data_IF_067679617270
#
_entry.id   IF_067679617270
#
_cell.length_a   1.000
_cell.length_b   1.000
_cell.length_c   1.000
_cell.angle_alpha   90.00
_cell.angle_beta   90.00
_cell.angle_gamma   90.00
#
_symmetry.space_group_name_H-M   'P 1'
#
loop_
_entity.id
_entity.type
_entity.pdbx_description
1 polymer ?
#
# COMPACT_ATOMS: atom_id res chain seq x y z
N UNK A 1 -8.45 20.00 -28.12
CA UNK A 1 -8.08 19.28 -26.74
C UNK A 1 -6.72 19.87 -26.95
N UNK A 2 -5.87 20.74 -26.05
CA UNK A 2 -4.67 20.59 -26.34
C UNK A 2 -4.73 21.13 -24.81
N UNK A 3 -3.36 21.63 -24.49
CA UNK A 3 -2.95 21.55 -22.87
C UNK A 3 -2.46 20.40 -22.16
N UNK A 4 -2.83 19.05 -22.47
CA UNK A 4 -1.92 18.34 -21.89
C UNK A 4 -0.66 18.57 -21.80
N UNK A 5 0.09 19.06 -19.81
CA UNK A 5 1.54 18.93 -19.94
C UNK A 5 2.26 17.92 -20.63
N UNK A 6 3.70 18.84 -21.62
CA UNK A 6 4.36 18.00 -22.39
C UNK A 6 4.76 16.70 -21.51
N UNK A 7 5.34 16.90 -20.27
CA UNK A 7 6.33 16.04 -19.51
C UNK A 7 5.20 14.52 -19.59
N UNK A 8 4.09 15.17 -19.00
CA UNK A 8 2.86 13.74 -19.09
C UNK A 8 2.50 13.43 -20.27
N UNK A 9 2.89 13.98 -21.87
CA UNK A 9 2.68 13.23 -22.55
C UNK A 9 4.12 12.61 -23.03
N UNK A 10 5.32 13.11 -22.59
CA UNK A 10 6.64 12.10 -22.81
C UNK A 10 6.33 10.85 -22.03
N UNK A 11 5.69 10.84 -21.08
CA UNK A 11 5.64 9.63 -19.92
C UNK A 11 4.84 8.56 -20.87
N UNK A 12 3.77 9.39 -21.46
CA UNK A 12 2.87 7.62 -22.43
C UNK A 12 3.48 7.48 -23.36
N UNK A 13 4.32 8.56 -24.36
CA UNK A 13 4.73 8.20 -25.08
C UNK A 13 5.69 6.90 -25.22
N UNK A 14 5.20 5.65 -26.69
CA UNK A 14 5.57 4.55 -26.73
C UNK A 14 6.88 5.19 -27.91
N UNK A 15 7.55 5.88 -28.35
CA UNK A 15 8.59 5.97 -28.92
C UNK A 15 9.26 7.16 -27.77
N UNK A 16 11.38 7.27 -28.66
CA UNK A 16 12.19 8.40 -27.91
C UNK A 16 12.91 7.44 -27.11
N UNK A 17 13.55 8.06 -26.23
CA UNK A 17 14.47 7.49 -25.55
C UNK A 17 14.87 8.27 -24.52
N UNK A 18 15.22 7.64 -23.10
CA UNK A 18 14.90 7.97 -21.58
C UNK A 18 16.46 7.92 -21.30
N UNK A 19 17.33 8.87 -21.02
CA UNK A 19 18.82 8.50 -20.24
C UNK A 19 18.78 7.99 -18.99
N UNK A 20 19.91 7.74 -18.16
CA UNK A 20 20.24 7.40 -17.05
C UNK A 20 19.19 7.63 -16.05
N UNK A 21 19.29 9.61 -15.91
CA UNK A 21 19.00 10.07 -14.54
C UNK A 21 17.37 10.03 -14.61
N UNK A 22 16.75 10.30 -15.96
CA UNK A 22 15.32 10.61 -15.76
C UNK A 22 14.87 8.82 -16.28
N UNK A 23 15.46 7.83 -16.60
CA UNK A 23 14.34 6.32 -15.89
C UNK A 23 14.64 6.13 -14.56
N UNK A 24 15.82 6.15 -14.03
CA UNK A 24 16.23 6.41 -12.46
C UNK A 24 15.42 7.19 -12.07
N UNK A 25 14.90 8.38 -12.00
CA UNK A 25 13.65 8.92 -11.13
C UNK A 25 12.34 8.81 -11.54
N UNK A 26 12.27 7.98 -12.82
CA UNK A 26 10.77 7.59 -13.33
C UNK A 26 10.25 6.35 -12.54
N UNK A 27 11.12 5.67 -12.25
CA UNK A 27 11.38 4.20 -11.49
C UNK A 27 11.10 4.64 -10.04
N UNK A 28 11.81 5.12 -9.32
CA UNK A 28 11.89 5.89 -8.11
C UNK A 28 10.67 6.31 -7.68
N UNK A 29 10.24 7.33 -8.64
CA UNK A 29 8.84 8.14 -8.28
C UNK A 29 7.68 7.09 -8.63
N UNK A 30 7.55 6.30 -9.24
CA UNK A 30 6.29 5.41 -9.25
C UNK A 30 6.21 4.25 -8.11
N UNK A 31 7.48 3.76 -7.31
CA UNK A 31 7.85 3.28 -6.47
C UNK A 31 7.28 3.57 -4.72
N UNK A 32 7.91 4.81 -5.08
CA UNK A 32 7.04 6.46 -3.82
C UNK A 32 5.85 6.14 -3.82
N UNK A 33 5.28 6.64 -5.17
CA UNK A 33 3.95 7.06 -5.48
C UNK A 33 2.81 5.84 -5.30
N UNK A 34 3.26 4.70 -5.64
CA UNK A 34 2.58 3.50 -5.10
C UNK A 34 2.78 3.16 -3.69
N UNK A 35 3.63 2.95 -2.52
CA UNK A 35 3.99 3.27 -1.21
C UNK A 35 3.20 4.19 -0.70
N UNK A 36 2.88 5.34 -1.18
CA UNK A 36 2.52 6.41 -0.46
C UNK A 36 0.91 6.03 -0.80
N UNK A 37 0.54 5.91 -1.62
CA UNK A 37 -1.27 5.26 -2.22
C UNK A 37 -1.31 4.22 -1.41
N UNK A 38 -0.73 3.40 -1.02
CA UNK A 38 -0.95 2.10 -0.09
C UNK A 38 -0.86 2.14 1.48
N UNK A 39 -0.27 3.76 1.99
CA UNK A 39 0.07 4.18 3.24
C UNK A 39 -1.91 4.56 3.86
N UNK A 40 -2.15 5.32 2.36
CA UNK A 40 -3.46 6.16 2.61
C UNK A 40 -4.72 5.27 2.37
N UNK A 41 -4.14 4.43 1.62
CA UNK A 41 -5.87 3.65 0.97
C UNK A 41 -5.70 1.81 1.43
N UNK A 42 -4.95 1.60 2.02
CA UNK A 42 -5.10 0.56 2.26
C UNK A 42 -6.43 -0.49 2.22
N UNK A 43 -7.34 -0.23 2.77
CA UNK A 43 -8.50 -0.60 2.69
C UNK A 43 -9.12 -0.24 1.34
N UNK A 44 -8.46 0.07 0.38
CA UNK A 44 -9.47 -0.34 -0.94
C UNK A 44 -8.61 -0.99 -1.70
N UNK A 45 -8.49 -1.84 -2.62
CA UNK A 45 -7.85 -2.72 -2.63
C UNK A 45 -8.07 -2.62 -4.12
N UNK A 46 -9.32 -2.41 -4.87
CA UNK A 46 -9.60 -1.48 -6.27
C UNK A 46 -9.07 -0.29 -6.53
N UNK A 47 -8.81 0.61 -5.39
CA UNK A 47 -8.19 2.13 -6.13
C UNK A 47 -6.76 1.77 -6.14
N UNK A 48 -6.03 0.96 -5.42
CA UNK A 48 -4.65 0.74 -5.64
C UNK A 48 -4.49 -0.18 -6.55
N UNK A 49 -4.93 -1.29 -6.95
CA UNK A 49 -5.02 -2.04 -8.49
C UNK A 49 -5.01 -1.02 -9.53
N UNK A 50 -5.92 -0.01 -9.50
CA UNK A 50 -5.74 0.75 -10.80
C UNK A 50 -4.54 1.77 -10.32
N UNK A 51 -4.50 2.37 -9.34
CA UNK A 51 -2.69 2.70 -9.45
C UNK A 51 -1.86 2.17 -9.98
N UNK A 52 -1.49 0.81 -9.49
CA UNK A 52 -0.99 0.03 -9.69
C UNK A 52 -0.19 -0.33 -11.12
N UNK A 53 -1.77 -0.46 -11.95
CA UNK A 53 -1.78 -0.74 -13.06
C UNK A 53 -1.20 0.46 -14.38
N UNK A 54 -1.38 1.40 -13.94
CA UNK A 54 -1.21 2.67 -14.54
C UNK A 54 -0.07 3.05 -14.12
N UNK A 55 1.25 2.74 -13.09
CA UNK A 55 2.07 3.32 -12.81
C UNK A 55 3.18 2.09 -13.73
N UNK A 56 2.55 0.27 -13.39
CA UNK A 56 3.38 -0.99 -14.36
C UNK A 56 3.44 -0.16 -15.77
N UNK A 57 2.25 0.30 -16.68
CA UNK A 57 2.34 1.30 -17.88
C UNK A 57 3.53 2.15 -17.98
N UNK A 58 3.79 3.40 -17.17
CA UNK A 58 4.90 3.85 -17.08
C UNK A 58 6.28 3.36 -17.15
N UNK A 59 6.36 2.54 -16.21
CA UNK A 59 7.21 1.79 -15.71
C UNK A 59 7.89 0.55 -17.15
N UNK A 60 6.83 0.29 -18.02
CA UNK A 60 7.22 -0.76 -18.81
C UNK A 60 7.20 0.30 -19.79
N UNK A 61 6.71 1.62 -20.46
CA UNK A 61 7.39 2.41 -21.13
C UNK A 61 8.36 2.86 -21.13
N UNK A 62 9.11 3.43 -20.21
CA UNK A 62 10.26 3.92 -19.80
C UNK A 62 11.30 2.99 -19.77
N UNK A 63 11.30 2.05 -19.25
CA UNK A 63 12.15 0.63 -19.56
C UNK A 63 12.70 0.51 -20.95
N UNK A 64 10.92 0.63 -22.21
CA UNK A 64 11.24 -0.05 -23.24
C UNK A 64 12.30 1.53 -23.94
N UNK A 65 11.32 2.91 -23.42
CA UNK A 65 12.66 3.81 -24.37
C UNK A 65 14.15 3.81 -23.53
N UNK A 66 14.71 3.08 -22.26
CA UNK A 66 15.93 3.06 -21.63
C UNK A 66 16.52 1.79 -22.52
N UNK A 67 15.42 0.70 -22.85
CA UNK A 67 16.70 -0.33 -23.04
C UNK A 67 16.87 -0.15 -25.25
N UNK A 68 15.96 0.64 -25.62
CA UNK A 68 15.78 1.41 -27.01
C UNK A 68 17.51 2.03 -27.06
N UNK A 69 17.44 3.28 -25.84
CA UNK A 69 18.81 3.93 -25.42
C UNK A 69 20.41 3.23 -25.18
N UNK A 70 19.94 1.72 -24.19
CA UNK A 70 21.13 0.95 -24.66
C UNK A 70 21.40 -0.27 -25.41
N UNK A 71 20.70 -0.27 -26.29
CA UNK A 71 20.87 -0.55 -27.64
C UNK A 71 20.54 -2.46 -27.35
N UNK A 72 19.62 -2.72 -26.12
CA UNK A 72 19.09 -4.40 -25.84
C UNK A 72 18.33 -4.63 -26.63
N UNK A 73 18.03 -6.43 -26.59
CA UNK A 73 16.73 -7.13 -27.44
C UNK A 73 15.60 -6.83 -26.34
N UNK A 74 14.74 -6.11 -26.55
CA UNK A 74 13.29 -6.08 -25.98
C UNK A 74 13.21 -7.06 -25.25
N UNK A 75 13.43 -8.47 -24.91
CA UNK A 75 12.79 -9.12 -23.72
C UNK A 75 12.95 -8.49 -22.38
N UNK A 76 14.01 -7.74 -22.40
CA UNK A 76 14.49 -7.05 -21.16
C UNK A 76 13.63 -6.12 -20.23
N UNK A 77 12.81 -5.33 -21.20
CA UNK A 77 11.71 -4.27 -21.08
C UNK A 77 11.13 -5.01 -20.15
N UNK A 78 10.56 -6.05 -20.19
CA UNK A 78 9.66 -6.44 -19.04
C UNK A 78 9.92 -6.83 -17.71
N UNK A 79 11.17 -6.92 -17.14
CA UNK A 79 11.66 -7.39 -16.01
C UNK A 79 11.71 -6.53 -15.06
N UNK A 80 11.53 -5.37 -14.79
CA UNK A 80 10.88 -3.90 -13.97
C UNK A 80 9.86 -3.78 -13.74
N UNK A 81 8.90 -3.80 -14.91
CA UNK A 81 7.91 -3.85 -14.60
C UNK A 81 6.80 -5.22 -14.10
N UNK A 82 7.35 -6.36 -14.78
CA UNK A 82 6.90 -7.62 -14.04
C UNK A 82 7.04 -7.83 -12.49
N UNK A 83 8.12 -7.66 -12.36
CA UNK A 83 8.76 -7.30 -11.29
C UNK A 83 7.72 -6.35 -9.75
N UNK A 84 7.67 -4.76 -10.33
CA UNK A 84 7.12 -3.94 -9.62
C UNK A 84 5.15 -4.53 -9.86
N UNK A 85 4.31 -5.19 -10.66
CA UNK A 85 3.41 -5.97 -10.78
C UNK A 85 3.06 -6.75 -10.11
N UNK A 86 4.12 -7.58 -9.67
CA UNK A 86 4.35 -9.23 -9.19
C UNK A 86 4.06 -8.49 -7.74
N UNK A 87 5.21 -7.54 -6.97
CA UNK A 87 4.83 -7.20 -5.56
C UNK A 87 3.74 -5.98 -5.31
N UNK A 88 3.14 -5.46 -6.75
CA UNK A 88 2.31 -4.47 -5.84
C UNK A 88 0.68 -5.53 -5.62
N UNK A 89 0.54 -6.60 -6.54
CA UNK A 89 -0.04 -8.00 -6.25
C UNK A 89 -0.47 -8.53 -5.16
N UNK A 90 0.83 -8.74 -4.86
CA UNK A 90 1.19 -9.34 -3.68
C UNK A 90 0.80 -8.60 -2.32
N UNK A 91 1.48 -7.09 -2.71
CA UNK A 91 1.56 -6.00 -1.74
C UNK A 91 -0.69 -5.63 -1.50
N UNK A 92 -0.87 -5.55 -2.33
CA UNK A 92 -2.18 -5.55 -2.32
C UNK A 92 -3.48 -6.68 -1.49
N UNK A 93 -2.82 -7.94 -2.09
CA UNK A 93 -3.41 -9.47 -1.33
C UNK A 93 -3.34 -9.77 -0.10
N UNK A 94 -2.28 -8.58 0.49
CA UNK A 94 -1.93 -9.78 2.29
C UNK A 94 -1.45 -8.65 2.61
N UNK A 95 -1.76 -8.57 3.64
CA UNK A 95 -1.70 -7.19 5.43
C UNK A 95 -0.35 -7.54 5.75
N UNK A 96 0.78 -7.68 4.95
CA UNK A 96 1.97 -7.81 5.61
C UNK A 96 3.47 -7.28 5.31
N UNK A 97 3.84 -6.69 6.40
CA UNK A 97 5.22 -5.53 6.18
C UNK A 97 6.15 -5.84 5.16
N UNK A 98 6.44 -7.65 5.65
CA UNK A 98 7.76 -7.51 4.77
C UNK A 98 7.26 -8.41 3.37
N UNK A 99 6.31 -7.94 3.06
CA UNK A 99 5.86 -8.02 1.53
C UNK A 99 6.39 -6.53 0.53
N UNK A 100 7.25 -5.77 1.55
CA UNK A 100 7.78 -4.41 0.85
C UNK A 100 9.13 -5.34 0.10
N UNK A 101 9.46 -5.80 0.61
CA UNK A 101 11.04 -6.32 0.25
C UNK A 101 10.79 -7.63 -1.30
N UNK A 102 8.79 -7.87 -1.79
CA UNK A 102 9.00 -8.28 -2.63
C UNK A 102 9.54 -7.20 -3.93
N UNK A 103 9.61 -5.78 -3.71
CA UNK A 103 10.18 -4.77 -4.74
C UNK A 103 11.67 -4.52 -5.28
N UNK A 104 12.18 -5.70 -4.19
CA UNK A 104 14.25 -5.60 -4.47
C UNK A 104 14.50 -6.11 -5.79
N UNK A 105 13.43 -6.73 -6.08
CA UNK A 105 14.02 -7.56 -8.06
C UNK A 105 13.55 -6.51 -8.85
N UNK A 106 12.62 -5.46 -8.73
CA UNK A 106 12.25 -4.73 -9.86
C UNK A 106 12.92 -3.41 -9.46
N UNK A 107 13.44 -3.00 -8.39
CA UNK A 107 14.33 -1.91 -8.16
C UNK A 107 15.82 -2.77 -8.77
N UNK A 108 16.38 -4.22 -8.37
CA UNK A 108 17.76 -4.53 -9.10
C UNK A 108 17.66 -4.46 -10.65
N UNK A 109 16.78 -4.48 -11.17
CA UNK A 109 16.30 -5.29 -12.62
C UNK A 109 16.72 -3.43 -13.27
N UNK A 110 15.63 -2.27 -12.49
CA UNK A 110 16.38 -0.86 -12.98
C UNK A 110 17.32 -0.99 -12.72
N UNK A 111 18.21 -1.00 -11.56
CA UNK A 111 19.02 -0.39 -11.26
C UNK A 111 20.16 -0.67 -12.63
N UNK A 112 20.01 -2.26 -12.65
CA UNK A 112 21.14 -2.82 -13.73
C UNK A 112 20.83 -2.13 -15.22
N UNK A 113 19.71 -1.69 -15.53
CA UNK A 113 19.33 -1.03 -16.53
C UNK A 113 19.99 0.72 -16.48
N UNK A 114 19.96 1.23 -15.28
CA UNK A 114 20.51 2.61 -15.32
C UNK A 114 22.04 2.50 -15.52
N UNK A 115 23.01 0.99 -14.52
CA UNK A 115 24.27 0.95 -15.17
C UNK A 115 24.39 0.80 -16.36
N UNK A 116 23.84 0.86 -17.24
CA UNK A 116 24.44 0.30 -18.88
C UNK A 116 24.52 1.72 -19.82
N UNK A 117 25.55 1.96 -20.35
CA UNK A 117 25.92 2.46 -21.30
C UNK A 117 25.08 2.94 -22.24
N UNK A 118 24.96 4.13 -22.74
CA UNK A 118 24.29 5.16 -23.49
C UNK A 118 25.10 4.64 -24.87
N UNK A 119 24.21 4.17 -25.72
CA UNK A 119 24.86 3.50 -26.97
C UNK A 119 25.43 4.88 -28.46
N UNK A 120 24.52 5.97 -27.95
CA UNK A 120 24.28 6.70 -29.65
C UNK A 120 24.23 8.44 -28.65
N UNK A 121 25.32 9.10 -28.61
CA UNK A 121 25.41 10.79 -28.44
C UNK A 121 24.07 11.28 -29.04
N UNK A 122 22.86 11.02 -28.67
CA UNK A 122 21.34 12.01 -28.93
C UNK A 122 21.44 13.11 -28.11
N UNK A 123 21.13 14.43 -28.23
CA UNK A 123 20.79 15.20 -27.59
C UNK A 123 19.39 15.15 -26.77
N UNK A 124 19.61 15.22 -25.48
CA UNK A 124 18.53 14.83 -24.50
C UNK A 124 17.73 16.33 -24.10
N UNK A 125 16.66 16.70 -24.29
CA UNK A 125 15.95 17.66 -23.43
C UNK A 125 15.83 17.23 -22.14
N UNK A 126 15.55 18.07 -21.09
CA UNK A 126 15.48 16.95 -19.65
C UNK A 126 15.38 15.63 -19.60
N UNK A 127 16.79 15.12 -20.28
CA UNK A 127 16.45 13.71 -20.24
C UNK A 127 15.60 12.78 -20.95
N UNK A 128 14.95 13.33 -22.14
CA UNK A 128 14.50 12.50 -22.93
C UNK A 128 14.85 12.98 -24.83
N UNK A 129 14.79 12.21 -25.49
CA UNK A 129 15.35 12.42 -26.86
C UNK A 129 13.72 11.29 -27.81
N UNK A 130 13.00 12.13 -28.18
CA UNK A 130 12.00 11.72 -28.81
C UNK A 130 10.70 12.93 -29.82
N UNK A 131 9.85 12.59 -29.94
CA UNK A 131 9.00 13.49 -30.66
C UNK A 131 7.86 14.32 -29.82
N UNK A 132 8.13 14.35 -28.50
CA UNK A 132 7.52 15.61 -27.68
C UNK A 132 8.58 16.85 -27.33
N UNK A 133 8.66 17.21 -27.91
CA UNK A 133 8.83 18.96 -27.68
C UNK A 133 8.80 19.20 -26.06
N UNK A 134 9.90 18.99 -24.78
CA UNK A 134 9.27 19.40 -23.75
C UNK A 134 9.72 20.87 -23.61
N UNK A 135 10.12 21.67 -24.07
CA UNK A 135 10.45 23.05 -24.15
C UNK A 135 9.27 24.03 -24.81
N UNK A 136 8.58 23.50 -25.95
CA UNK A 136 7.41 24.15 -26.93
C UNK A 136 6.78 24.97 -25.59
N UNK A 137 6.48 24.64 -24.51
CA UNK A 137 5.84 25.47 -23.46
C UNK A 137 7.07 26.73 -22.79
N UNK A 138 7.93 26.35 -22.49
CA UNK A 138 9.03 27.65 -22.32
C UNK A 138 9.61 28.35 -23.50
N UNK A 139 9.92 28.24 -24.56
CA UNK A 139 9.89 28.95 -25.75
C UNK A 139 8.62 30.01 -25.83
N UNK A 140 7.43 29.76 -25.68
CA UNK A 140 6.77 30.70 -25.43
C UNK A 140 7.02 31.69 -24.45
N UNK A 141 7.16 31.77 -23.33
CA UNK A 141 7.42 32.75 -22.39
C UNK A 141 8.47 33.57 -22.23
N UNK A 142 9.82 33.20 -23.68
CA UNK A 142 10.91 34.17 -23.95
C UNK A 142 10.28 35.20 -24.71
N UNK A 143 9.76 34.47 -26.26
CA UNK A 143 9.44 35.81 -27.25
C UNK A 143 8.05 36.63 -26.94
N UNK A 144 7.76 36.46 -25.61
CA UNK A 144 6.57 37.73 -24.95
C UNK A 144 7.46 38.62 -24.21
N UNK A 145 8.59 38.11 -23.83
CA UNK A 145 9.76 39.06 -23.22
C UNK A 145 10.72 39.85 -23.51
N UNK A 146 10.67 39.48 -25.15
CA UNK A 146 11.89 40.64 -25.96
C UNK A 146 10.94 41.35 -26.41
N UNK A 147 10.05 42.14 -25.75
CA UNK A 147 9.40 43.86 -26.42
C UNK A 147 10.87 44.62 -27.01
N UNK A 148 11.25 44.04 -27.93
CA UNK A 148 12.01 45.44 -28.63
C UNK A 148 11.19 46.56 -29.28
N UNK A 149 11.89 48.10 -28.26
CA UNK A 149 11.31 48.91 -28.48
C UNK A 149 11.51 49.72 -29.58
N UNK A 150 11.12 49.66 -30.66
CA UNK A 150 11.30 50.38 -32.19
C UNK A 150 11.82 51.98 -31.43
N UNK A 151 13.25 51.62 -31.72
CA UNK A 151 14.24 52.59 -31.59
C UNK A 151 14.18 53.85 -33.27
N UNK A 152 13.45 54.94 -33.09
CA UNK A 152 13.48 55.70 -33.63
C UNK A 152 14.50 56.58 -34.44
N UNK A 153 15.64 55.71 -35.09
CA UNK A 153 16.77 56.45 -35.13
C UNK A 153 16.84 55.57 -37.25
N UNK A 154 17.04 56.28 -38.12
CA UNK A 154 17.17 56.16 -39.20
C UNK A 154 18.42 55.81 -39.77
N UNK A 155 18.96 54.69 -40.03
CA UNK A 155 19.95 54.34 -40.82
C UNK A 155 19.68 53.35 -41.73
N UNK A 156 19.51 52.77 -43.18
CA UNK A 156 19.41 52.06 -43.95
C UNK A 156 20.73 51.70 -44.06
N UNK A 157 20.88 50.17 -43.43
CA UNK A 157 22.05 49.36 -43.81
C UNK A 157 22.11 47.91 -43.99
N UNK A 158 22.37 47.44 -44.45
CA UNK A 158 21.77 45.65 -45.30
C UNK A 158 21.71 45.05 -44.19
N UNK A 159 19.98 43.92 -44.01
CA UNK A 159 19.88 43.10 -43.50
C UNK A 159 20.60 41.67 -44.48
N UNK A 160 21.87 41.72 -43.57
CA UNK A 160 21.97 39.87 -43.98
C UNK A 160 21.19 39.39 -43.08
N UNK A 161 20.28 38.08 -43.64
CA UNK A 161 19.79 37.50 -43.13
C UNK A 161 20.61 36.07 -42.60
N UNK A 162 21.64 36.66 -41.16
CA UNK A 162 22.12 35.56 -40.73
C UNK A 162 21.77 34.16 -40.11
N UNK A 163 21.59 33.02 -40.64
CA UNK A 163 21.15 31.89 -40.31
C UNK A 163 21.87 31.55 -39.12
N UNK A 164 20.80 31.66 -37.78
CA UNK A 164 21.47 30.90 -36.59
C UNK A 164 21.55 29.75 -36.29
N UNK A 165 22.30 29.03 -36.90
CA UNK A 165 22.70 27.50 -36.99
C UNK A 165 23.32 27.44 -35.18
N UNK A 166 22.21 27.35 -34.31
CA UNK A 166 22.77 26.39 -32.86
C UNK A 166 23.86 25.50 -33.02
N UNK A 167 24.79 25.59 -33.03
CA UNK A 167 25.63 24.18 -33.23
C UNK A 167 26.54 24.70 -32.21
N UNK A 168 26.17 24.51 -31.07
CA UNK A 168 26.91 24.94 -29.64
C UNK A 168 28.09 24.20 -29.16
N UNK A 169 28.84 23.54 -29.88
CA UNK A 169 29.92 22.74 -29.57
C UNK A 169 30.42 23.72 -28.64
N UNK A 170 30.03 22.93 -26.70
CA UNK A 170 30.70 23.46 -25.39
C UNK A 170 31.36 22.98 -25.35
N UNK A 171 32.49 22.39 -25.33
CA UNK A 171 33.37 21.42 -24.72
C UNK A 171 33.80 22.12 -23.30
N UNK A 172 33.37 21.45 -22.11
CA UNK A 172 33.88 22.03 -20.74
C UNK A 172 34.39 20.56 -20.36
N UNK A 173 35.87 20.78 -20.83
CA UNK A 173 37.05 19.37 -19.87
C UNK A 173 36.37 20.20 -17.88
N UNK A 174 36.54 18.90 -17.67
CA UNK A 174 36.53 18.96 -16.34
C UNK A 174 37.82 17.58 -15.63
N UNK A 175 38.17 18.35 -14.64
CA UNK A 175 39.90 17.95 -14.70
C UNK A 175 39.65 16.01 -14.21
N UNK A 176 40.40 15.64 -14.63
CA UNK A 176 40.34 13.85 -14.01
C UNK A 176 41.10 13.66 -12.60
N UNK A 177 41.11 13.54 -11.69
CA UNK A 177 41.44 12.19 -10.73
C UNK A 177 40.97 11.95 -9.67
N UNK A 178 40.24 11.20 -9.81
CA UNK A 178 39.95 10.12 -8.44
C UNK A 178 39.74 8.63 -9.37
N UNK A 179 40.80 7.56 -7.70
CA UNK A 179 40.93 6.69 -8.55
C UNK A 179 39.66 5.68 -7.64
N UNK A 180 38.73 5.29 -8.90
CA UNK A 180 37.46 5.10 -8.66
C UNK A 180 38.09 3.10 -8.76
N UNK A 181 37.83 2.77 -7.36
CA UNK A 181 37.75 1.10 -7.23
C UNK A 181 37.00 0.58 -8.30
N UNK A 182 37.67 -0.21 -8.66
CA UNK A 182 37.21 -1.38 -10.25
C UNK A 182 35.75 -2.10 -10.15
N UNK A 183 34.76 -1.72 -9.03
CA UNK A 183 33.45 -2.60 -8.89
C UNK A 183 32.82 -3.02 -9.72
N UNK A 184 32.88 -2.51 -11.40
CA UNK A 184 32.28 -2.96 -12.26
C UNK A 184 33.34 -4.47 -12.67
N UNK A 185 34.72 -4.42 -13.18
CA UNK A 185 35.24 -5.40 -12.89
C UNK A 185 34.66 -6.57 -12.21
N UNK A 186 34.75 -6.77 -11.13
CA UNK A 186 34.34 -7.07 -9.92
C UNK A 186 32.97 -8.02 -10.10
N UNK A 187 31.81 -7.17 -10.80
CA UNK A 187 30.58 -7.30 -10.80
C UNK A 187 30.47 -8.28 -11.73
N UNK A 188 30.91 -8.02 -13.07
CA UNK A 188 31.12 -8.16 -14.17
C UNK A 188 31.60 -9.82 -13.93
N UNK A 189 32.30 -10.22 -13.19
CA UNK A 189 33.28 -11.47 -13.54
C UNK A 189 32.15 -12.30 -12.45
N UNK A 190 31.68 -11.87 -11.40
CA UNK A 190 30.66 -12.95 -10.33
C UNK A 190 29.32 -13.16 -11.09
N UNK A 191 28.52 -12.92 -11.82
CA UNK A 191 27.12 -12.55 -11.52
C UNK A 191 26.73 -13.24 -13.78
N UNK A 192 28.10 -13.05 -14.41
CA UNK A 192 27.33 -13.68 -15.28
C UNK A 192 27.44 -14.88 -16.00
N UNK A 193 27.51 -15.68 -14.90
CA UNK A 193 27.56 -17.77 -14.80
C UNK A 193 26.58 -18.34 -14.76
N UNK A 194 25.36 -17.39 -14.70
CA UNK A 194 24.11 -18.22 -14.48
C UNK A 194 23.18 -18.12 -15.13
N UNK A 195 23.40 -19.75 -16.27
CA UNK A 195 22.66 -20.35 -17.06
C UNK A 195 21.08 -20.37 -17.04
N UNK A 196 20.59 -20.47 -15.54
CA UNK A 196 19.19 -20.57 -15.31
C UNK A 196 18.71 -19.27 -15.64
N UNK A 197 18.60 -18.47 -16.02
CA UNK A 197 17.79 -16.86 -15.97
C UNK A 197 16.94 -17.26 -16.80
N UNK A 198 16.85 -18.47 -17.72
CA UNK A 198 15.90 -18.74 -18.83
C UNK A 198 15.17 -19.87 -18.14
N UNK A 199 15.16 -20.27 -16.80
CA UNK A 199 14.09 -20.82 -16.30
C UNK A 199 13.74 -20.30 -14.63
N UNK A 200 14.26 -19.16 -14.34
CA UNK A 200 13.89 -18.75 -13.04
C UNK A 200 12.39 -17.81 -13.95
N UNK A 201 12.51 -17.00 -14.85
CA UNK A 201 11.41 -16.48 -15.10
C UNK A 201 10.00 -17.43 -15.71
N UNK A 202 10.12 -18.08 -15.97
CA UNK A 202 8.61 -19.10 -16.16
C UNK A 202 8.83 -19.62 -14.85
N UNK A 203 9.34 -20.14 -14.06
CA UNK A 203 8.79 -20.63 -12.78
C UNK A 203 8.44 -19.28 -11.73
N UNK A 204 8.95 -17.51 -11.87
CA UNK A 204 8.55 -17.33 -11.17
C UNK A 204 6.88 -16.86 -11.88
N UNK A 205 6.75 -16.51 -13.35
CA UNK A 205 5.61 -16.46 -13.34
C UNK A 205 4.61 -17.97 -13.50
N UNK A 206 5.04 -18.99 -13.45
CA UNK A 206 4.43 -20.28 -13.69
C UNK A 206 3.84 -20.14 -11.30
N UNK A 207 4.33 -20.02 -10.66
CA UNK A 207 4.29 -19.43 -9.44
C UNK A 207 3.37 -18.88 -9.11
N UNK A 208 2.94 -17.65 -9.75
CA UNK A 208 2.08 -16.26 -9.68
C UNK A 208 0.92 -16.60 -10.15
N UNK A 209 1.04 -17.72 -11.40
CA UNK A 209 -0.66 -18.00 -12.14
C UNK A 209 -1.23 -19.15 -11.09
N UNK A 210 0.12 -19.85 -10.42
CA UNK A 210 -0.78 -20.90 -9.36
C UNK A 210 -1.20 -20.24 -8.40
N UNK A 211 -0.74 -18.97 -7.46
CA UNK A 211 -1.36 -18.21 -6.54
C UNK A 211 -2.52 -17.26 -6.83
N UNK A 212 -2.89 -16.62 -8.12
CA UNK A 212 -3.94 -16.54 -8.82
C UNK A 212 -4.89 -17.28 -9.10
N UNK A 213 -4.37 -18.57 -9.78
CA UNK A 213 -5.42 -19.72 -9.54
C UNK A 213 -6.10 -20.01 -8.33
N UNK A 214 -5.47 -20.46 -7.19
CA UNK A 214 -6.19 -20.57 -5.57
C UNK A 214 -6.78 -20.13 -5.44
N UNK A 215 -6.46 -18.37 -5.46
CA UNK A 215 -7.76 -17.61 -5.07
C UNK A 215 -8.69 -17.36 -5.44
N UNK A 216 -8.74 -18.13 -7.04
CA UNK A 216 -10.08 -18.14 -7.88
C UNK A 216 -10.74 -19.56 -7.50
N UNK A 217 -10.29 -20.59 -7.66
CA UNK A 217 -10.70 -21.51 -6.68
C UNK A 217 -11.43 -21.81 -5.51
N UNK A 218 -10.37 -21.05 -4.23
CA UNK A 218 -11.44 -20.54 -2.97
C UNK A 218 -12.07 -19.51 -2.90
N UNK A 219 -12.69 -18.74 -4.29
CA UNK A 219 -13.40 -18.12 -4.07
C UNK A 219 -14.90 -18.79 -5.11
N UNK A 220 -14.97 -20.41 -5.33
CA UNK A 220 -15.40 -20.86 -5.68
C UNK A 220 -15.90 -22.44 -5.39
N UNK A 221 -16.18 -22.59 -4.31
CA UNK A 221 -16.20 -23.73 -3.40
C UNK A 221 -17.23 -24.02 -2.72
N UNK A 222 -17.99 -23.88 -3.25
CA UNK A 222 -19.74 -24.20 -2.55
C UNK A 222 -19.91 -25.54 -3.08
N UNK A 223 -19.66 -26.51 -2.07
CA UNK A 223 -19.76 -27.96 -2.55
C UNK A 223 -19.58 -28.95 -0.83
N UNK A 224 -20.91 -30.08 -0.54
CA UNK A 224 -21.39 -29.86 0.60
C UNK A 224 -20.83 -31.14 1.77
N UNK A 225 -21.25 -31.27 3.13
CA UNK A 225 -21.10 -31.74 4.39
C UNK A 225 -20.45 -33.07 3.76
N UNK A 226 -20.02 -33.90 4.42
CA UNK A 226 -19.93 -35.48 4.71
C UNK A 226 -18.96 -35.59 6.06
N UNK A 227 -19.40 -35.99 7.00
CA UNK A 227 -19.12 -35.85 8.55
C UNK A 227 -18.57 -37.49 8.80
N UNK A 228 -17.24 -36.52 10.03
CA UNK A 228 -16.96 -37.59 10.77
C UNK A 228 -15.32 -36.58 11.52
N UNK A 229 -15.79 -37.08 13.20
CA UNK A 229 -15.01 -36.39 14.20
C UNK A 229 -14.15 -38.19 14.38
N UNK A 230 -13.17 -37.65 15.42
CA UNK A 230 -12.71 -36.23 16.24
C UNK A 230 -10.64 -36.79 15.89
N UNK A 231 -9.94 -35.96 16.84
CA UNK A 231 -8.97 -35.54 17.27
C UNK A 231 -7.70 -34.51 16.65
N UNK A 232 -7.77 -33.51 17.10
CA UNK A 232 -6.20 -32.79 17.51
C UNK A 232 -5.05 -33.14 17.10
N UNK A 233 -4.24 -31.82 16.44
CA UNK A 233 -3.14 -31.40 16.35
C UNK A 233 -3.12 -29.95 16.52
N UNK A 234 -1.99 -29.45 17.45
CA UNK A 234 -1.89 -28.12 17.39
C UNK A 234 -1.31 -26.89 15.95
N UNK A 235 -2.57 -25.68 16.90
CA UNK A 235 -1.72 -24.56 16.68
C UNK A 235 -0.36 -24.39 15.87
N UNK A 236 -1.09 -23.31 14.80
CA UNK A 236 0.01 -22.38 14.42
C UNK A 236 -0.61 -20.98 14.09
N UNK A 237 -0.16 -19.21 15.18
CA UNK A 237 -0.49 -18.34 14.95
C UNK A 237 0.22 -17.66 14.11
N UNK A 238 0.41 -16.38 13.56
CA UNK A 238 -0.63 -15.51 13.65
C UNK A 238 -0.82 -14.90 12.10
N UNK A 239 -1.62 -14.39 11.89
CA UNK A 239 -2.01 -12.70 11.82
C UNK A 239 -3.49 -12.31 13.08
N UNK A 240 -2.88 -11.43 13.85
CA UNK A 240 -3.65 -10.86 14.84
C UNK A 240 -4.49 -9.76 14.46
N UNK A 241 -5.69 -9.92 14.07
CA UNK A 241 -6.71 -8.36 15.00
C UNK A 241 -6.14 -8.41 16.14
N UNK A 242 -5.82 -7.02 17.12
CA UNK A 242 -4.92 -6.78 18.11
C UNK A 242 -6.48 -7.63 19.47
N UNK A 243 -5.84 -8.55 19.78
CA UNK A 243 -7.01 -9.34 20.67
C UNK A 243 -6.10 -8.74 21.95
N UNK A 244 -6.36 -7.21 22.54
CA UNK A 244 -5.34 -6.49 23.19
C UNK A 244 -5.85 -7.08 24.80
N UNK A 245 -4.81 -6.90 25.61
CA UNK A 245 -5.10 -8.05 26.74
C UNK A 245 -5.91 -7.65 27.62
N UNK A 246 -6.60 -9.30 27.97
CA UNK A 246 -7.52 -9.15 28.61
C UNK A 246 -7.55 -8.99 30.06
N UNK A 247 -7.39 -7.70 30.47
CA UNK A 247 -6.53 -7.25 32.21
C UNK A 247 -7.68 -7.16 33.08
N UNK A 248 -7.45 -7.55 33.87
CA UNK A 248 -8.54 -7.41 35.20
C UNK A 248 -9.85 -7.98 35.08
N UNK A 249 -9.33 -9.15 34.92
CA UNK A 249 -11.07 -10.10 34.81
C UNK A 249 -11.72 -9.98 36.19
N UNK A 250 -12.90 -10.07 36.06
CA UNK A 250 -14.11 -10.09 37.01
C UNK A 250 -15.33 -11.46 36.46
N UNK A 251 -15.65 -12.18 37.15
CA UNK A 251 -16.68 -12.94 36.66
C UNK A 251 -17.69 -12.34 37.97
N UNK A 252 -19.15 -12.04 36.76
CA UNK A 252 -20.15 -11.58 37.57
C UNK A 252 -21.50 -12.63 37.65
N UNK A 253 -22.44 -12.56 38.49
CA UNK A 253 -23.53 -13.24 39.26
C UNK A 253 -24.33 -13.90 38.10
N UNK A 254 -24.11 -13.88 36.60
CA UNK A 254 -25.44 -13.87 36.00
C UNK A 254 -24.29 -14.23 34.28
N UNK A 255 -23.06 -15.35 34.65
CA UNK A 255 -22.79 -15.76 33.94
C UNK A 255 -21.45 -15.52 32.80
N UNK A 256 -22.01 -13.89 33.00
CA UNK A 256 -20.53 -13.16 32.13
C UNK A 256 -19.67 -12.83 32.88
N UNK A 257 -18.70 -11.99 32.25
CA UNK A 257 -17.36 -11.71 32.40
C UNK A 257 -17.24 -9.87 32.08
N UNK A 258 -16.82 -9.09 33.08
CA UNK A 258 -16.36 -7.94 32.84
C UNK A 258 -14.58 -7.62 32.75
N UNK A 259 -13.74 -7.34 31.75
CA UNK A 259 -12.21 -7.51 31.49
C UNK A 259 -12.30 -6.00 31.43
N UNK A 260 -11.06 -6.18 31.49
CA UNK A 260 -10.37 -4.56 30.72
C UNK A 260 -9.33 -4.99 29.98
N UNK A 261 -8.98 -3.51 28.99
CA UNK A 261 -7.90 -3.71 28.26
C UNK A 261 -6.74 -2.90 28.46
N UNK A 262 -5.53 -2.47 27.87
CA UNK A 262 -4.39 -1.84 27.41
C UNK A 262 -4.77 -0.40 27.78
N UNK A 263 -5.51 0.01 27.11
CA UNK A 263 -5.93 1.58 27.50
C UNK A 263 -7.44 1.81 28.37
N UNK A 264 -7.53 0.81 29.49
CA UNK A 264 -8.70 1.12 30.37
C UNK A 264 -10.46 0.97 29.76
N UNK A 265 -10.55 1.00 28.49
CA UNK A 265 -11.71 -0.06 27.50
C UNK A 265 -12.09 -1.20 28.27
N UNK A 266 -13.35 -1.05 28.37
CA UNK A 266 -13.86 -2.53 29.37
C UNK A 266 -14.18 -3.27 27.73
N UNK A 267 -14.22 -4.90 28.16
CA UNK A 267 -14.79 -5.54 27.37
C UNK A 267 -15.79 -6.66 28.58
N UNK A 268 -17.01 -6.53 27.56
CA UNK A 268 -18.32 -7.81 28.72
C UNK A 268 -18.15 -9.40 27.61
N UNK A 269 -18.16 -10.32 28.17
CA UNK A 269 -17.70 -11.48 27.59
C UNK A 269 -19.30 -12.77 28.25
N UNK A 270 -19.62 -13.05 27.51
CA UNK A 270 -20.67 -13.79 27.31
C UNK A 270 -20.74 -15.09 26.63
N UNK A 271 -21.87 -16.37 27.24
CA UNK A 271 -21.33 -17.83 26.07
C UNK A 271 -22.17 -17.62 24.75
N UNK A 272 -21.50 -18.01 24.14
CA UNK A 272 -22.40 -18.09 22.64
C UNK A 272 -23.43 -19.45 22.24
N UNK A 273 -24.70 -18.57 21.31
CA UNK A 273 -25.02 -19.34 20.94
C UNK A 273 -24.28 -20.09 19.49
N UNK A 274 -23.33 -18.91 18.74
CA UNK A 274 -22.80 -19.52 17.70
C UNK A 274 -21.44 -20.26 17.60
N UNK A 275 -21.41 -21.30 17.05
CA UNK A 275 -20.08 -21.93 17.04
C UNK A 275 -19.10 -20.99 16.15
N UNK A 276 -19.48 -20.42 15.63
CA UNK A 276 -18.69 -19.60 13.81
C UNK A 276 -17.98 -18.67 14.50
N UNK A 277 -17.02 -18.62 14.59
CA UNK A 277 -15.95 -17.12 14.90
C UNK A 277 -16.33 -15.73 13.77
N UNK A 278 -17.38 -15.38 13.87
CA UNK A 278 -18.07 -14.63 13.25
C UNK A 278 -18.03 -12.93 14.06
N UNK A 279 -18.04 -11.61 13.57
CA UNK A 279 -18.18 -10.22 13.56
C UNK A 279 -19.72 -10.29 13.91
N UNK A 280 -20.30 -10.25 14.88
CA UNK A 280 -21.93 -9.70 15.28
C UNK A 280 -22.32 -8.67 14.68
N UNK A 281 -21.06 -7.52 15.23
CA UNK A 281 -21.33 -6.12 15.54
C UNK A 281 -19.97 -5.16 15.07
N UNK A 282 -19.87 -4.51 14.50
CA UNK A 282 -18.83 -3.38 14.21
C UNK A 282 -19.12 -1.82 14.05
N UNK A 283 -18.88 -1.25 14.44
CA UNK A 283 -19.20 0.14 14.55
C UNK A 283 -18.75 1.01 13.38
N UNK A 284 -17.41 0.83 12.65
CA UNK A 284 -16.69 0.74 11.89
C UNK A 284 -17.44 1.00 10.73
N UNK A 285 -17.56 -0.30 10.61
CA UNK A 285 -18.20 -0.62 9.00
C UNK A 285 -19.75 -0.25 9.45
N UNK A 286 -20.67 0.08 10.28
CA UNK A 286 -21.92 0.01 10.95
C UNK A 286 -22.51 -1.12 10.15
N UNK A 287 -22.01 -2.55 9.93
CA UNK A 287 -22.81 -3.23 9.72
C UNK A 287 -22.79 -4.60 10.82
N UNK A 288 -23.72 -5.50 10.95
CA UNK A 288 -23.94 -6.56 12.11
C UNK A 288 -25.30 -6.35 12.19
N UNK A 289 -26.10 -7.10 13.13
CA UNK A 289 -26.91 -7.19 14.17
C UNK A 289 -27.23 -5.31 14.57
N UNK A 290 -28.19 -5.22 14.66
CA UNK A 290 -28.11 -3.73 15.21
C UNK A 290 -29.03 -4.15 16.99
N UNK A 291 -29.51 -5.48 17.62
CA UNK A 291 -29.19 -5.45 18.70
C UNK A 291 -28.32 -5.46 18.93
N UNK A 292 -27.12 -5.25 18.61
CA UNK A 292 -25.33 -5.51 19.11
C UNK A 292 -24.91 -4.18 19.20
N UNK A 293 -25.94 -2.98 19.13
CA UNK A 293 -24.93 -1.74 18.42
C UNK A 293 -25.14 -0.99 19.93
N UNK A 294 -25.99 -1.36 20.98
CA UNK A 294 -25.83 -0.53 21.80
C UNK A 294 -26.40 -1.62 23.28
N UNK A 295 -25.58 -1.23 24.02
CA UNK A 295 -26.08 -1.58 25.68
C UNK A 295 -26.59 -0.88 26.39
N UNK A 296 -27.90 -1.34 26.67
CA UNK A 296 -28.85 -0.38 27.21
C UNK A 296 -29.09 -1.08 28.61
N UNK A 297 -29.38 0.01 29.85
CA UNK A 297 -29.28 -0.14 30.96
C UNK A 297 -31.56 -0.14 31.35
N UNK A 298 -31.82 -0.32 32.39
CA UNK A 298 -32.57 -0.45 32.70
C UNK A 298 -33.87 0.53 33.52
N UNK A 299 -33.04 1.95 33.50
CA UNK A 299 -33.20 3.24 33.65
C UNK A 299 -33.09 4.03 32.30
N UNK A 300 -32.71 3.36 31.34
CA UNK A 300 -32.76 4.01 30.00
C UNK A 300 -31.49 5.05 29.94
N UNK A 301 -30.30 4.35 30.40
CA UNK A 301 -28.74 4.53 30.02
C UNK A 301 -28.19 4.22 29.18
N UNK A 302 -27.99 4.37 27.97
CA UNK A 302 -27.31 3.73 26.87
C UNK A 302 -26.23 3.90 26.41
N UNK A 303 -25.15 2.81 25.78
CA UNK A 303 -23.80 2.85 25.43
C UNK A 303 -23.06 2.26 24.16
N UNK A 304 -22.36 2.76 23.76
CA UNK A 304 -22.16 2.39 22.24
C UNK A 304 -20.91 1.37 22.26
N UNK A 305 -21.92 0.22 21.51
CA UNK A 305 -20.60 -0.73 21.30
C UNK A 305 -19.53 -0.45 20.25
N UNK A 306 -18.37 -0.91 20.44
CA UNK A 306 -17.59 -0.88 19.71
C UNK A 306 -17.41 -1.91 18.82
N UNK A 307 -17.60 -3.26 19.06
CA UNK A 307 -17.85 -4.69 18.26
C UNK A 307 -18.07 -5.50 18.75
N UNK A 308 -18.74 -6.20 18.53
CA UNK A 308 -19.14 -7.63 18.93
C UNK A 308 -18.46 -9.33 18.11
N UNK A 309 -17.77 -9.94 18.49
CA UNK A 309 -17.04 -10.62 18.05
C UNK A 309 -17.50 -12.47 19.25
N UNK A 310 -17.60 -13.24 18.07
CA UNK A 310 -17.43 -14.85 18.49
C UNK A 310 -15.93 -15.31 18.95
N UNK A 311 -15.44 -15.16 19.73
CA UNK A 311 -14.23 -15.80 20.10
C UNK A 311 -13.96 -17.33 20.80
N UNK A 312 -12.85 -17.85 20.34
CA UNK A 312 -12.80 -19.48 20.72
C UNK A 312 -14.05 -20.63 20.23
N UNK A 313 -14.64 -19.98 19.62
CA UNK A 313 -15.83 -20.49 18.99
C UNK A 313 -17.24 -21.01 20.25
N UNK A 314 -17.14 -20.15 21.23
CA UNK A 314 -18.04 -20.11 22.55
C UNK A 314 -18.14 -18.92 23.31
N UNK A 315 -17.36 -18.28 22.90
CA UNK A 315 -17.71 -16.81 23.72
C UNK A 315 -18.30 -15.49 22.80
N UNK A 316 -19.57 -14.54 23.43
CA UNK A 316 -19.48 -13.58 22.47
C UNK A 316 -18.45 -12.29 23.63
N UNK A 317 -17.54 -11.62 22.48
CA UNK A 317 -16.94 -10.69 23.78
C UNK A 317 -17.61 -9.13 22.70
N UNK A 318 -18.22 -8.43 23.21
CA UNK A 318 -18.45 -6.79 23.23
C UNK A 318 -17.04 -5.79 23.83
N UNK A 319 -17.00 -5.11 23.39
CA UNK A 319 -15.91 -4.32 23.21
C UNK A 319 -16.09 -2.50 23.93
N UNK A 320 -15.96 -2.05 24.05
CA UNK A 320 -16.37 -0.76 24.45
C UNK A 320 -15.57 0.85 24.80
N UNK A 321 -15.81 1.91 23.98
CA UNK A 321 -15.27 2.94 24.42
C UNK A 321 -14.57 3.23 25.86
N UNK A 322 -12.89 3.13 26.29
CA UNK A 322 -12.44 3.95 27.08
C UNK A 322 -13.33 5.08 27.96
N UNK A 323 -13.60 6.27 26.88
CA UNK A 323 -14.68 7.17 27.29
C UNK A 323 -15.56 7.12 28.12
N UNK A 324 -15.98 5.85 27.75
CA UNK A 324 -17.35 5.39 28.47
C UNK A 324 -16.65 4.25 29.65
N UNK A 325 -16.11 3.83 30.16
CA UNK A 325 -15.86 2.97 31.01
C UNK A 325 -16.57 3.06 32.51
N UNK A 326 -16.14 4.51 32.80
CA UNK A 326 -16.27 5.06 34.48
C UNK A 326 -17.86 5.12 34.51
N UNK A 327 -18.81 5.01 34.03
CA UNK A 327 -20.13 5.60 33.29
C UNK A 327 -20.30 3.99 33.26
N UNK A 328 -20.25 3.14 32.24
CA UNK A 328 -20.24 1.47 32.41
C UNK A 328 -20.42 1.13 33.29
N UNK A 329 -19.10 1.28 34.00
CA UNK A 329 -18.80 0.78 35.42
C UNK A 329 -19.82 1.16 36.69
N UNK A 330 -20.17 1.59 36.53
CA UNK A 330 -21.01 2.54 37.58
C UNK A 330 -22.52 1.68 37.38
N UNK A 331 -22.92 1.97 35.96
CA UNK A 331 -24.06 1.55 35.55
C UNK A 331 -24.48 -0.17 35.62
N UNK A 332 -22.95 -0.68 35.58
CA UNK A 332 -22.91 -2.53 36.25
C UNK A 332 -23.21 -2.48 37.43
N UNK A 333 -22.77 -1.68 38.12
CA UNK A 333 -22.67 -1.76 39.96
C UNK A 333 -23.88 -1.61 40.30
N UNK A 334 -24.74 -0.45 39.78
CA UNK A 334 -25.98 0.03 40.63
C UNK A 334 -27.21 0.05 40.54
N UNK A 335 -27.16 -0.61 38.74
CA UNK A 335 -28.22 -0.91 38.01
C UNK A 335 -29.16 -2.06 38.42
N UNK A 336 -30.33 -2.64 37.73
CA UNK A 336 -30.73 -4.47 38.32
C UNK A 336 -30.55 -4.99 36.95
N UNK A 337 -30.59 -4.31 35.76
CA UNK A 337 -30.28 -5.34 34.37
C UNK A 337 -29.95 -4.09 32.99
N UNK A 338 -29.41 -4.93 32.24
CA UNK A 338 -28.55 -4.89 31.43
C UNK A 338 -29.04 -5.47 29.88
N UNK A 339 -29.50 -5.17 28.77
CA UNK A 339 -29.78 -5.75 27.53
C UNK A 339 -28.06 -5.37 26.49
N UNK A 340 -27.87 -6.29 25.89
CA UNK A 340 -26.79 -6.48 24.90
C UNK A 340 -27.12 -7.61 23.85
N UNK A 341 -27.31 -7.74 22.35
CA UNK A 341 -27.37 -8.33 21.76
C UNK A 341 -28.37 -9.18 21.43
N UNK A 342 -29.67 -8.60 21.98
CA UNK A 342 -31.02 -9.07 22.83
C UNK A 342 -30.48 -10.12 23.63
N UNK A 343 -29.61 -10.29 24.58
CA UNK A 343 -29.61 -10.82 25.56
C UNK A 343 -30.00 -9.98 26.58
N UNK A 344 -30.67 -10.15 27.59
CA UNK A 344 -31.26 -9.26 28.96
C UNK A 344 -30.50 -10.16 29.80
N UNK A 345 -29.49 -9.38 31.05
CA UNK A 345 -28.53 -10.14 32.33
C UNK A 345 -29.19 -9.26 33.65
N UNK A 346 -28.94 -10.15 34.25
CA UNK A 346 -29.06 -9.44 35.92
C UNK A 346 -28.03 -9.06 36.25
N UNK A 347 -28.08 -7.89 37.28
CA UNK A 347 -26.89 -6.80 37.70
C UNK A 347 -27.05 -7.21 39.37
N UNK A 348 -27.71 -8.18 40.07
CA UNK A 348 -27.97 -7.99 41.18
C UNK A 348 -26.69 -9.28 42.02
N UNK A 349 -25.60 -9.04 42.45
CA UNK A 349 -24.46 -8.87 43.12
C UNK A 349 -23.58 -8.17 42.39
N UNK A 350 -23.65 -7.69 40.95
CA UNK A 350 -22.32 -6.96 40.63
C UNK A 350 -21.84 -5.98 41.15
N UNK A 351 -21.98 -5.16 41.81
CA UNK A 351 -22.03 -4.06 42.85
C UNK A 351 -20.88 -4.76 43.96
N UNK A 352 -20.81 -6.15 44.41
CA UNK A 352 -19.87 -6.71 45.18
C UNK A 352 -19.11 -7.62 44.35
N UNK A 353 -18.99 -7.72 43.43
CA UNK A 353 -18.26 -8.30 42.30
C UNK A 353 -17.33 -7.35 42.13
N UNK A 354 -17.65 -6.01 41.40
CA UNK A 354 -16.74 -5.09 40.84
C UNK A 354 -15.98 -4.62 42.29
N UNK A 355 -16.59 -3.96 43.64
CA UNK A 355 -16.00 -3.86 44.39
C UNK A 355 -14.82 -4.54 45.34
N UNK A 356 -14.94 -5.94 45.15
CA UNK A 356 -13.93 -6.88 45.45
C UNK A 356 -12.65 -6.73 44.50
N UNK A 357 -12.59 -6.05 43.43
CA UNK A 357 -11.68 -6.21 42.40
C UNK A 357 -10.64 -4.87 42.74
N UNK A 358 -9.35 -4.89 42.75
CA UNK A 358 -8.63 -3.77 43.22
C UNK A 358 -8.08 -2.79 41.59
N UNK A 359 -8.50 -3.16 40.73
CA UNK A 359 -8.65 -2.69 39.55
C UNK A 359 -10.53 -1.93 39.44
N UNK A 360 -11.56 -2.47 39.36
CA UNK A 360 -12.78 -2.47 38.83
C UNK A 360 -13.10 -1.44 40.13
N UNK A 361 -12.54 -1.67 41.45
CA UNK A 361 -13.12 -1.13 42.64
C UNK A 361 -12.91 0.33 43.03
N UNK A 362 -11.94 1.40 42.26
CA UNK A 362 -11.46 2.36 42.02
C UNK A 362 -12.55 3.28 41.57
N UNK A 363 -13.67 3.02 40.21
CA UNK A 363 -14.72 3.73 40.30
C UNK A 363 -16.07 3.60 40.67
N UNK A 364 -16.34 2.60 41.84
CA UNK A 364 -17.22 2.81 42.88
C UNK A 364 -16.85 3.89 44.38
#
# INVERSE_FOLDING_TARGET
MENTLPLIQSLFCKQGLDNRPRFGVIISASHFLLLFFWLIFSQQPTFLAIIASVLTGVIFLSSKRRLKDAGLANYWVLLPALGFIVASIALISFDSSWLLLAFIPSLMTASYLISLPTRNNQQYTQGYAGPVDLLANATKSVHDRNKIEPSLHGSVEHLQLAEINHRANSTFQQPTNLKSVNLEQWFKDNILSIRHIKIIAPLCFSLVLILVVIRITNDSAVAPEEVDLPSKVEQVTQSQTSTGELLNIVAMPDDFELASNEFDGIKLRWQADEIASQTLWDVLTAKGDKSCASLSFNNGSQYRVINVMVTNNDTYVATFSPLDTDKIIKDLAYKNTFTVCGYDFSLKGSQAAIGKNSYFGKWL
#
